data_IF_724619173754
#
_entry.id   IF_724619173754
#
_cell.length_a   1.000
_cell.length_b   1.000
_cell.length_c   1.000
_cell.angle_alpha   90.00
_cell.angle_beta   90.00
_cell.angle_gamma   90.00
#
_symmetry.space_group_name_H-M   'P 1'
#
loop_
_entity.id
_entity.type
_entity.pdbx_description
1 polymer ?
#
# COMPACT_ATOMS: atom_id res chain seq x y z
N UNK A 1 -6.13 16.13 13.25
CA UNK A 1 -4.63 16.47 13.71
C UNK A 1 -3.76 15.53 13.37
N UNK A 2 -2.91 15.44 12.29
CA UNK A 2 -2.19 14.30 12.07
C UNK A 2 -0.39 14.55 12.32
N UNK A 3 0.26 13.86 13.33
CA UNK A 3 1.53 14.02 13.70
C UNK A 3 2.44 14.05 11.85
N UNK A 4 3.36 15.13 11.42
CA UNK A 4 3.54 15.27 10.61
C UNK A 4 3.17 15.69 9.25
N UNK A 5 1.46 16.52 9.37
CA UNK A 5 1.10 17.24 8.38
C UNK A 5 1.15 18.47 8.78
N UNK A 6 2.39 19.82 8.24
CA UNK A 6 2.36 20.88 8.37
C UNK A 6 0.84 21.31 8.10
N UNK A 7 0.77 22.33 9.36
CA UNK A 7 -0.81 22.67 9.67
C UNK A 7 -1.35 23.36 8.93
N UNK A 8 -2.67 23.10 7.75
CA UNK A 8 -3.25 23.63 6.42
C UNK A 8 -2.72 25.29 6.63
N UNK A 9 -2.53 26.25 6.05
CA UNK A 9 -2.07 27.72 6.45
C UNK A 9 -2.86 28.09 7.72
N UNK A 10 -2.66 28.04 8.77
CA UNK A 10 -2.92 27.51 10.69
C UNK A 10 -3.70 29.05 10.19
N UNK A 11 -5.14 29.01 10.46
CA UNK A 11 -5.48 30.27 11.21
C UNK A 11 -4.93 30.85 12.58
N UNK A 12 -4.47 32.28 12.25
CA UNK A 12 -3.48 32.60 13.33
C UNK A 12 -4.64 33.75 13.76
N UNK A 13 -4.53 34.16 15.32
CA UNK A 13 -5.35 34.80 16.02
C UNK A 13 -4.01 35.90 16.59
N UNK A 14 -4.64 36.69 16.89
CA UNK A 14 -3.07 38.14 17.34
C UNK A 14 -3.03 37.77 18.54
N UNK A 15 -1.68 38.13 19.38
CA UNK A 15 -1.34 38.17 20.89
C UNK A 15 -2.15 38.06 21.42
N UNK A 16 -2.42 39.77 21.56
CA UNK A 16 -3.55 40.06 22.43
C UNK A 16 -5.36 39.25 22.52
N UNK A 17 -5.59 38.62 21.17
CA UNK A 17 -6.33 37.36 21.50
C UNK A 17 -6.32 36.51 22.04
N UNK A 18 -5.22 35.76 21.79
CA UNK A 18 -4.35 34.78 22.70
C UNK A 18 -4.03 34.55 23.95
N UNK A 19 -3.64 36.08 24.57
CA UNK A 19 -3.32 36.42 25.97
C UNK A 19 -4.66 36.29 26.54
N UNK A 20 -6.08 36.92 25.67
CA UNK A 20 -7.25 37.43 26.27
C UNK A 20 -8.19 36.19 26.85
N UNK A 21 -8.00 35.13 25.75
CA UNK A 21 -8.74 34.06 25.77
C UNK A 21 -7.73 32.96 26.93
N UNK A 22 -6.40 33.12 27.00
CA UNK A 22 -5.93 32.31 27.86
C UNK A 22 -6.08 32.95 28.97
N UNK A 23 -6.19 33.81 29.36
CA UNK A 23 -6.79 34.44 30.67
C UNK A 23 -8.30 34.07 31.27
N UNK A 24 -8.88 34.06 30.15
CA UNK A 24 -10.37 33.52 30.07
C UNK A 24 -10.95 32.24 30.33
N UNK A 25 -10.05 31.34 29.30
CA UNK A 25 -10.51 29.85 29.78
C UNK A 25 -9.67 29.03 29.76
N UNK A 26 -8.05 29.34 30.26
CA UNK A 26 -7.11 29.05 30.11
C UNK A 26 -6.58 28.08 28.95
N UNK A 27 -5.02 28.48 29.40
CA UNK A 27 -3.80 28.09 27.91
C UNK A 27 -3.51 26.63 28.50
N UNK A 28 -3.54 25.83 27.14
CA UNK A 28 -3.20 24.70 26.87
C UNK A 28 -1.83 24.51 28.11
N UNK A 29 -1.24 23.44 28.12
CA UNK A 29 -0.40 23.03 29.29
C UNK A 29 0.64 21.60 28.60
N UNK A 30 1.99 21.29 28.28
CA UNK A 30 2.30 20.24 28.05
C UNK A 30 2.30 18.53 29.37
N UNK A 31 1.70 17.93 28.47
CA UNK A 31 0.77 16.86 28.58
C UNK A 31 -0.81 17.07 28.60
N UNK A 32 -1.23 17.87 28.63
CA UNK A 32 -2.20 18.12 28.17
C UNK A 32 -3.17 17.21 26.74
N UNK A 33 -4.46 16.78 27.08
CA UNK A 33 -4.67 15.26 26.10
C UNK A 33 -6.00 16.55 25.51
N UNK A 34 -5.98 16.57 24.16
CA UNK A 34 -7.17 16.92 23.46
C UNK A 34 -7.74 15.74 22.68
N UNK A 35 -9.12 15.95 22.58
CA UNK A 35 -9.76 14.79 21.92
C UNK A 35 -10.79 14.94 20.80
N UNK A 36 -10.89 15.04 19.63
CA UNK A 36 -11.98 15.15 19.03
C UNK A 36 -12.71 14.31 18.99
N UNK A 37 -13.87 15.05 19.49
CA UNK A 37 -15.72 15.40 20.17
C UNK A 37 -16.18 15.41 19.22
N UNK A 38 -15.79 15.86 17.73
CA UNK A 38 -16.86 16.05 16.45
C UNK A 38 -16.10 15.82 15.10
N UNK A 39 -16.60 15.29 13.95
CA UNK A 39 -15.92 14.55 12.54
C UNK A 39 -15.59 13.48 12.77
N UNK A 40 -14.26 13.31 12.64
CA UNK A 40 -13.34 12.09 13.47
C UNK A 40 -13.00 11.89 14.51
N UNK A 41 -13.92 11.33 15.74
CA UNK A 41 -14.40 10.94 16.89
C UNK A 41 -12.73 10.50 17.42
N UNK A 42 -12.68 10.96 18.96
CA UNK A 42 -11.68 10.01 19.36
C UNK A 42 -10.38 10.15 19.10
N UNK A 43 -9.55 10.83 17.91
CA UNK A 43 -8.38 11.16 18.00
C UNK A 43 -7.72 12.37 19.10
N UNK A 44 -6.75 11.82 19.38
CA UNK A 44 -6.05 12.70 20.66
C UNK A 44 -4.33 13.03 19.96
N UNK A 45 -4.71 14.29 20.90
CA UNK A 45 -3.92 14.76 21.00
C UNK A 45 -2.57 15.15 22.04
N UNK A 46 -1.50 14.64 22.55
CA UNK A 46 -0.95 15.19 23.60
C UNK A 46 -0.38 16.59 23.69
N UNK A 47 -0.28 17.35 24.17
CA UNK A 47 0.32 18.80 24.30
C UNK A 47 1.57 18.76 24.02
N UNK A 48 2.64 19.01 23.91
CA UNK A 48 4.06 18.89 23.99
C UNK A 48 4.82 20.12 24.64
N UNK A 49 5.91 20.12 25.06
CA UNK A 49 6.47 21.45 25.28
C UNK A 49 6.45 22.66 24.90
N UNK A 50 6.77 22.76 23.72
CA UNK A 50 6.87 23.79 22.80
C UNK A 50 5.86 24.07 21.93
N UNK A 51 4.16 23.30 21.89
CA UNK A 51 3.13 23.85 21.54
C UNK A 51 2.53 25.28 21.92
N UNK A 52 2.10 26.07 21.00
CA UNK A 52 1.45 27.27 21.59
C UNK A 52 0.59 27.29 20.72
N UNK A 53 -0.54 27.44 20.82
CA UNK A 53 -2.09 27.42 19.94
C UNK A 53 -3.43 27.47 20.92
N UNK A 54 -4.16 27.74 20.22
CA UNK A 54 -5.85 28.11 20.67
C UNK A 54 -6.54 27.39 19.80
N UNK A 55 -7.39 26.44 20.20
CA UNK A 55 -8.41 25.97 19.74
C UNK A 55 -9.93 26.75 19.98
N UNK A 56 -10.30 26.62 19.07
CA UNK A 56 -11.67 27.43 19.18
C UNK A 56 -13.46 26.87 19.60
N UNK A 57 -13.41 25.87 18.99
CA UNK A 57 -13.90 24.96 19.10
C UNK A 57 -14.66 23.35 19.77
N UNK A 58 -15.55 23.66 20.14
CA UNK A 58 -16.77 23.04 21.18
C UNK A 58 -16.58 21.39 20.80
N UNK A 59 -15.66 21.34 19.59
CA UNK A 59 -15.26 19.98 18.92
C UNK A 59 -14.57 19.07 19.23
N UNK A 60 -13.35 19.96 20.00
CA UNK A 60 -12.29 19.26 21.14
C UNK A 60 -12.56 19.26 22.70
N UNK A 61 -12.44 18.37 23.20
CA UNK A 61 -12.62 17.75 24.33
C UNK A 61 -10.99 18.26 24.27
N UNK A 62 -10.75 18.46 26.19
CA UNK A 62 -9.68 19.16 26.67
C UNK A 62 -9.75 18.40 27.93
N UNK A 63 -8.44 17.41 28.55
CA UNK A 63 -8.61 17.06 29.21
C UNK A 63 -7.10 17.58 30.04
N UNK A 64 -7.53 18.39 30.93
CA UNK A 64 -5.91 18.83 31.42
C UNK A 64 -4.92 17.70 32.51
N UNK A 65 -4.01 18.14 32.08
CA UNK A 65 -3.20 16.74 33.29
C UNK A 65 -2.78 16.93 34.28
N UNK A 66 -3.32 16.63 35.38
CA UNK A 66 -2.95 16.37 36.57
C UNK A 66 -2.40 15.80 37.58
N UNK A 67 -1.00 14.86 37.18
CA UNK A 67 -0.29 13.85 37.47
C UNK A 67 -0.61 12.90 37.78
N UNK A 68 -1.28 12.39 37.57
CA UNK A 68 -2.19 10.94 38.16
C UNK A 68 -2.61 10.21 36.88
N UNK A 69 -2.47 10.21 35.76
CA UNK A 69 -2.53 9.61 34.49
C UNK A 69 -1.16 9.91 33.56
N UNK A 70 -0.76 8.79 32.60
CA UNK A 70 0.18 9.22 31.78
C UNK A 70 -0.42 9.75 30.32
N UNK A 71 -0.94 10.82 29.98
CA UNK A 71 -0.81 11.17 28.64
C UNK A 71 -0.60 10.57 27.38
N UNK A 72 0.58 9.73 27.29
CA UNK A 72 0.88 8.70 26.64
C UNK A 72 0.09 7.72 26.60
N UNK A 73 0.17 6.86 27.66
CA UNK A 73 -0.96 5.61 27.82
C UNK A 73 -2.24 6.50 27.64
N UNK A 74 -3.07 7.23 27.67
CA UNK A 74 -4.30 7.27 27.34
C UNK A 74 -4.28 7.65 25.71
N UNK A 75 -3.15 8.31 25.04
CA UNK A 75 -3.56 8.15 23.71
C UNK A 75 -2.82 6.78 23.06
N UNK A 76 -2.45 5.79 23.64
CA UNK A 76 -2.74 4.32 23.07
C UNK A 76 -3.72 3.66 23.40
N UNK A 77 -4.88 3.99 24.27
CA UNK A 77 -6.00 3.66 25.00
C UNK A 77 -6.99 4.10 24.12
N UNK A 78 -6.91 4.92 23.18
CA UNK A 78 -7.77 6.12 22.15
C UNK A 78 -7.95 4.81 20.88
N UNK A 79 -7.09 4.27 21.17
CA UNK A 79 -6.39 3.45 19.59
C UNK A 79 -7.58 2.07 19.75
N UNK A 80 -7.87 1.75 20.71
CA UNK A 80 -8.14 0.58 21.18
C UNK A 80 -9.66 0.49 20.46
N UNK A 81 -10.04 -0.84 19.84
CA UNK A 81 -11.04 -1.32 19.28
C UNK A 81 -12.37 -1.26 20.88
N UNK A 82 -12.03 -1.65 21.94
CA UNK A 82 -12.81 -1.30 23.35
C UNK A 82 -12.84 0.39 23.77
N UNK A 83 -12.18 1.15 23.31
CA UNK A 83 -12.78 2.70 23.68
C UNK A 83 -13.43 3.02 22.78
N UNK A 84 -12.90 2.81 21.21
CA UNK A 84 -13.13 3.49 20.15
C UNK A 84 -15.21 2.83 20.35
N UNK A 85 -15.13 1.09 20.23
CA UNK A 85 -16.44 0.98 20.60
C UNK A 85 -17.06 1.82 21.56
N UNK A 86 -16.61 2.57 22.74
CA UNK A 86 -17.06 3.48 23.78
C UNK A 86 -17.71 4.95 23.33
N UNK A 87 -16.25 5.50 22.37
CA UNK A 87 -16.35 6.71 21.59
C UNK A 87 -17.69 6.88 20.85
N UNK A 88 -18.19 6.00 20.13
CA UNK A 88 -19.11 5.64 19.15
C UNK A 88 -20.36 5.06 19.26
N UNK A 89 -20.29 3.98 20.54
CA UNK A 89 -21.63 3.58 21.25
C UNK A 89 -22.04 4.59 21.96
N UNK A 90 -21.54 5.56 22.63
CA UNK A 90 -22.20 6.40 23.31
C UNK A 90 -22.80 7.87 22.64
N UNK A 91 -22.46 7.64 21.35
CA UNK A 91 -22.53 9.04 20.25
C UNK A 91 -24.17 9.54 19.50
N UNK A 92 -24.79 8.81 20.39
CA UNK A 92 -27.05 8.60 20.17
C UNK A 92 -27.20 8.66 19.22
N UNK A 93 -27.96 7.93 18.47
CA UNK A 93 -29.00 8.37 17.18
C UNK A 93 -29.27 9.89 16.45
N UNK A 94 -28.03 10.90 16.77
CA UNK A 94 -27.88 11.73 15.68
C UNK A 94 -27.28 11.83 14.74
N UNK A 95 -27.85 12.39 13.55
CA UNK A 95 -27.49 12.24 12.13
C UNK A 95 -25.73 12.48 12.25
N UNK A 96 -25.67 13.65 13.15
CA UNK A 96 -23.94 13.34 12.94
C UNK A 96 -23.76 12.89 14.68
N UNK A 97 -22.48 11.88 14.43
CA UNK A 97 -21.64 11.04 15.63
C UNK A 97 -20.95 12.02 16.46
N UNK A 98 -21.27 12.77 17.64
CA UNK A 98 -20.74 13.48 18.63
C UNK A 98 -20.18 12.71 19.91
N UNK A 99 -18.87 12.55 20.29
CA UNK A 99 -18.43 12.54 21.83
C UNK A 99 -18.87 13.65 22.36
N UNK A 100 -19.01 13.52 23.63
CA UNK A 100 -18.94 15.22 24.46
C UNK A 100 -18.54 14.57 25.69
N UNK A 101 -18.19 15.99 26.52
CA UNK A 101 -17.73 16.01 27.85
C UNK A 101 -18.31 15.09 28.60
N UNK A 102 -19.83 14.85 28.64
CA UNK A 102 -20.49 14.22 29.35
C UNK A 102 -20.44 12.44 28.42
N UNK A 103 -19.94 12.08 27.51
CA UNK A 103 -19.54 11.04 27.45
C UNK A 103 -18.45 10.31 27.65
N UNK A 104 -17.57 11.67 27.46
CA UNK A 104 -15.95 10.98 28.00
C UNK A 104 -15.36 10.75 29.68
N UNK A 105 -16.35 11.74 30.52
CA UNK A 105 -16.76 11.03 31.91
C UNK A 105 -16.90 10.15 32.09
N UNK A 106 -18.15 9.53 31.30
CA UNK A 106 -18.48 8.06 31.46
C UNK A 106 -17.81 7.21 30.79
N UNK A 107 -16.74 7.47 30.25
CA UNK A 107 -15.81 5.89 29.42
C UNK A 107 -14.94 5.75 30.25
N UNK A 108 -14.43 4.39 30.66
CA UNK A 108 -14.36 3.70 31.32
C UNK A 108 -12.85 3.00 30.54
N UNK A 109 -11.82 3.38 31.03
CA UNK A 109 -10.30 2.99 31.12
C UNK A 109 -9.76 2.03 31.82
N UNK A 110 -8.66 1.24 31.54
CA UNK A 110 -8.28 0.90 32.31
C UNK A 110 -6.63 1.68 33.12
N UNK A 111 -6.81 1.32 34.49
CA UNK A 111 -5.76 2.21 35.07
C UNK A 111 -4.79 1.79 36.06
N UNK A 112 -3.74 1.18 35.62
CA UNK A 112 -3.19 0.40 36.12
C UNK A 112 -2.48 1.74 37.09
N UNK A 113 -1.07 1.43 38.10
CA UNK A 113 -0.25 2.58 38.52
C UNK A 113 0.83 3.42 37.28
N UNK A 114 0.53 4.88 37.87
CA UNK A 114 1.73 5.56 36.91
C UNK A 114 3.06 5.14 36.45
N UNK A 115 3.09 4.36 37.34
CA UNK A 115 4.91 3.70 36.22
C UNK A 115 4.89 2.84 35.02
N UNK A 116 3.45 1.98 35.65
CA UNK A 116 3.26 0.48 34.81
C UNK A 116 2.57 1.71 33.44
N UNK A 117 1.84 2.62 33.54
CA UNK A 117 1.23 3.39 32.72
C UNK A 117 2.47 3.87 31.75
N UNK A 118 3.38 4.54 32.24
CA UNK A 118 4.30 4.70 31.84
C UNK A 118 5.12 4.22 30.86
N UNK A 119 5.67 3.04 31.32
CA UNK A 119 5.86 1.94 30.65
C UNK A 119 5.39 1.35 29.68
N UNK A 120 4.14 1.03 29.68
CA UNK A 120 3.56 0.59 28.71
C UNK A 120 3.37 1.35 27.22
N UNK A 121 3.32 2.98 28.21
CA UNK A 121 3.11 4.02 26.84
C UNK A 121 4.81 4.03 25.64
N UNK A 122 5.74 4.17 26.81
CA UNK A 122 7.16 3.92 26.47
C UNK A 122 7.63 2.91 25.20
N UNK A 123 6.99 1.45 25.73
CA UNK A 123 7.13 0.54 24.93
C UNK A 123 6.38 0.55 23.08
N UNK A 124 5.01 0.96 23.42
CA UNK A 124 4.22 1.17 22.34
C UNK A 124 4.86 2.09 21.59
N UNK A 125 5.01 3.44 22.46
CA UNK A 125 6.38 4.58 21.67
C UNK A 125 6.93 3.98 20.56
N UNK A 126 7.67 3.44 21.31
CA UNK A 126 9.06 3.03 20.93
C UNK A 126 8.64 2.16 19.19
N UNK A 127 7.68 1.14 19.42
CA UNK A 127 7.21 0.12 18.65
C UNK A 127 6.55 1.63 17.28
N UNK A 128 5.80 1.89 17.70
CA UNK A 128 5.30 3.29 16.88
C UNK A 128 6.87 4.57 16.26
N UNK A 129 7.52 4.58 16.27
CA UNK A 129 8.67 5.11 16.15
C UNK A 129 9.28 3.97 15.28
N UNK A 130 9.81 2.83 15.15
CA UNK A 130 10.03 2.00 14.17
C UNK A 130 9.19 1.95 12.99
N UNK A 131 7.95 1.92 13.00
CA UNK A 131 6.82 1.73 12.72
C UNK A 131 7.05 2.89 11.75
N UNK A 132 7.39 3.61 12.00
CA UNK A 132 7.13 5.05 10.89
C UNK A 132 8.87 5.48 10.08
N UNK A 133 9.76 5.09 11.38
CA UNK A 133 11.27 4.87 10.19
C UNK A 133 11.16 3.98 9.52
N UNK A 134 10.30 2.60 9.29
CA UNK A 134 10.19 1.81 8.11
C UNK A 134 9.77 2.46 7.16
N UNK A 135 8.66 2.86 7.26
CA UNK A 135 7.05 3.47 6.23
C UNK A 135 8.28 5.17 5.66
N UNK A 136 9.25 5.36 6.08
CA UNK A 136 10.09 6.44 5.42
C UNK A 136 11.06 5.97 4.71
N UNK A 137 12.03 4.73 5.32
CA UNK A 137 12.87 4.06 4.48
C UNK A 137 12.23 3.44 2.97
N UNK A 138 10.60 2.48 3.28
CA UNK A 138 9.97 2.41 2.15
C UNK A 138 9.77 3.15 1.22
N UNK A 139 9.42 4.35 1.69
CA UNK A 139 9.13 5.69 0.84
C UNK A 139 10.23 6.11 0.04
N UNK A 140 11.27 6.08 0.39
CA UNK A 140 12.55 6.37 -0.01
C UNK A 140 12.79 5.90 -0.91
N UNK A 141 12.90 4.27 -0.92
CA UNK A 141 13.36 2.94 -1.30
C UNK A 141 12.66 2.57 -2.47
N UNK A 142 11.73 3.45 -2.61
CA UNK A 142 10.52 3.08 -4.03
C UNK A 142 10.45 4.98 -4.54
N UNK A 143 10.24 5.87 -4.21
CA UNK A 143 11.59 6.81 -5.32
C UNK A 143 12.61 6.85 -5.58
N UNK A 144 13.36 6.13 -4.79
CA UNK A 144 14.90 5.69 -5.35
C UNK A 144 14.48 4.87 -7.01
N UNK A 145 13.67 3.58 -6.80
CA UNK A 145 13.47 2.80 -7.65
C UNK A 145 13.07 3.26 -9.00
N UNK A 146 11.68 4.25 -8.65
CA UNK A 146 11.01 5.26 -10.08
C UNK A 146 11.99 5.76 -10.59
N UNK A 147 13.16 6.76 -9.60
CA UNK A 147 14.38 7.51 -10.58
C UNK A 147 14.83 6.37 -11.44
N UNK A 148 15.49 5.54 -10.99
CA UNK A 148 16.18 4.18 -11.55
C UNK A 148 15.54 3.96 -12.70
N UNK A 149 14.37 3.77 -12.55
CA UNK A 149 13.14 3.03 -13.89
C UNK A 149 13.36 4.24 -15.13
N UNK A 150 13.00 5.83 -14.45
CA UNK A 150 13.52 6.67 -15.18
C UNK A 150 14.82 7.10 -16.33
N UNK A 151 15.54 6.60 -15.56
CA UNK A 151 17.05 6.58 -16.37
C UNK A 151 17.44 5.62 -17.01
N UNK A 152 17.21 4.53 -16.06
CA UNK A 152 17.94 3.01 -17.33
C UNK A 152 16.73 2.64 -17.98
N UNK A 153 15.26 2.76 -18.03
CA UNK A 153 14.73 2.18 -19.04
C UNK A 153 14.06 2.96 -20.48
N UNK A 154 14.86 3.86 -19.90
CA UNK A 154 15.06 5.03 -21.16
C UNK A 154 16.44 5.60 -21.92
N UNK A 155 17.35 4.80 -21.58
CA UNK A 155 18.56 4.90 -22.12
C UNK A 155 19.43 5.92 -21.71
N UNK A 156 18.50 7.19 -20.74
CA UNK A 156 19.58 7.92 -20.65
C UNK A 156 20.62 7.99 -19.80
N UNK A 157 20.45 6.96 -18.60
CA UNK A 157 21.49 6.19 -17.85
C UNK A 157 22.36 4.82 -18.21
N UNK A 158 23.19 4.53 -18.86
CA UNK A 158 23.74 3.29 -18.92
C UNK A 158 24.58 3.09 -17.93
N UNK A 159 24.24 1.64 -17.49
CA UNK A 159 25.56 1.01 -16.88
C UNK A 159 26.74 0.79 -16.99
N UNK A 160 27.67 0.36 -16.37
CA UNK A 160 29.30 0.62 -16.72
C UNK A 160 29.39 -0.63 -17.55
N UNK A 161 30.31 -0.84 -18.44
CA UNK A 161 30.54 -1.71 -19.48
C UNK A 161 29.66 -1.66 -20.72
N UNK A 162 28.81 -1.23 -20.68
CA UNK A 162 27.52 -1.32 -22.09
C UNK A 162 27.65 0.17 -22.77
N UNK A 163 27.58 0.00 -23.93
CA UNK A 163 27.25 0.79 -24.66
C UNK A 163 26.69 0.63 -26.18
N UNK A 164 26.82 1.44 -27.64
CA UNK A 164 26.19 0.75 -28.50
C UNK A 164 24.59 1.95 -28.53
N UNK A 165 23.92 2.38 -29.60
CA UNK A 165 22.60 2.86 -29.52
C UNK A 165 21.34 1.97 -29.35
N UNK A 166 20.48 2.48 -28.47
CA UNK A 166 19.43 1.77 -27.98
C UNK A 166 18.34 1.93 -29.81
N UNK A 167 17.92 0.17 -29.55
CA UNK A 167 16.95 0.58 -31.09
C UNK A 167 15.57 0.74 -30.60
N UNK A 168 14.44 1.33 -31.51
CA UNK A 168 13.17 1.17 -31.32
C UNK A 168 12.82 -0.48 -31.66
N UNK A 169 11.74 -0.83 -30.53
CA UNK A 169 11.34 -2.09 -30.46
C UNK A 169 10.12 -2.01 -30.56
N UNK A 170 9.32 -2.79 -31.23
CA UNK A 170 7.78 -2.81 -31.41
C UNK A 170 7.27 -4.45 -30.57
N UNK A 171 7.06 -4.34 -29.50
CA UNK A 171 6.76 -5.72 -28.93
C UNK A 171 5.86 -6.87 -29.58
N UNK A 172 4.96 -6.37 -29.92
CA UNK A 172 4.08 -7.29 -31.19
C UNK A 172 4.81 -8.65 -31.81
N UNK A 173 5.84 -7.36 -32.97
CA UNK A 173 6.88 -8.39 -34.13
C UNK A 173 7.67 -9.52 -33.29
N UNK A 174 8.17 -9.15 -32.11
CA UNK A 174 9.23 -9.92 -31.63
C UNK A 174 8.28 -10.48 -30.38
N UNK A 175 6.99 -10.86 -30.15
CA UNK A 175 6.52 -11.66 -28.95
C UNK A 175 5.28 -12.74 -29.58
N UNK A 176 5.00 -13.25 -29.10
CA UNK A 176 4.00 -14.58 -29.04
C UNK A 176 2.92 -14.26 -28.07
N UNK A 177 1.95 -13.05 -28.23
CA UNK A 177 1.17 -12.87 -27.54
C UNK A 177 -0.14 -13.75 -27.53
N UNK A 178 -0.97 -14.29 -26.38
CA UNK A 178 -2.33 -14.98 -26.70
C UNK A 178 -3.03 -14.34 -25.48
N UNK A 179 -4.34 -15.17 -25.30
CA UNK A 179 -5.06 -14.64 -24.44
C UNK A 179 -6.05 -15.95 -24.95
N UNK A 180 -7.11 -16.42 -23.42
CA UNK A 180 -8.17 -17.70 -24.05
C UNK A 180 -9.02 -17.24 -25.34
N UNK A 181 -9.22 -17.68 -26.00
CA UNK A 181 -10.70 -17.02 -27.00
C UNK A 181 -11.86 -16.54 -26.44
N UNK A 182 -12.61 -16.01 -26.67
CA UNK A 182 -14.03 -15.78 -26.29
C UNK A 182 -15.03 -17.23 -25.52
N UNK A 183 -14.63 -17.94 -26.79
CA UNK A 183 -15.42 -18.94 -26.92
C UNK A 183 -15.31 -20.17 -26.05
N UNK A 184 -14.65 -20.10 -25.54
CA UNK A 184 -13.41 -20.95 -24.82
C UNK A 184 -13.58 -20.53 -23.18
N UNK A 185 -14.31 -19.12 -23.30
CA UNK A 185 -14.50 -18.85 -21.77
C UNK A 185 -14.71 -19.34 -20.78
N UNK A 186 -14.80 -19.29 -19.56
CA UNK A 186 -14.98 -20.41 -18.48
C UNK A 186 -16.41 -19.74 -18.04
N UNK A 187 -16.79 -21.07 -17.40
CA UNK A 187 -18.51 -20.36 -16.63
C UNK A 187 -17.48 -20.34 -14.91
N UNK A 188 -18.02 -19.41 -14.39
CA UNK A 188 -18.05 -19.38 -12.63
C UNK A 188 -17.89 -20.84 -12.27
N UNK A 189 -18.77 -21.87 -12.64
CA UNK A 189 -18.92 -23.17 -11.89
C UNK A 189 -17.81 -23.95 -12.46
N UNK A 190 -16.81 -23.30 -13.30
CA UNK A 190 -15.64 -24.22 -13.59
C UNK A 190 -14.38 -23.43 -13.02
N UNK A 191 -14.46 -23.06 -12.11
CA UNK A 191 -13.43 -22.17 -11.21
C UNK A 191 -13.26 -23.14 -9.97
N UNK A 192 -12.67 -24.28 -10.00
CA UNK A 192 -12.80 -24.66 -8.96
C UNK A 192 -11.93 -24.52 -7.76
N UNK A 193 -11.58 -25.46 -6.32
CA UNK A 193 -10.85 -24.74 -4.93
C UNK A 193 -10.35 -26.12 -5.43
N UNK A 194 -10.11 -26.88 -6.21
CA UNK A 194 -9.03 -27.73 -6.35
C UNK A 194 -8.96 -28.40 -7.73
N UNK A 195 -8.06 -28.64 -8.42
CA UNK A 195 -7.56 -29.50 -9.41
C UNK A 195 -6.58 -29.69 -10.36
N UNK A 196 -6.77 -29.94 -11.56
CA UNK A 196 -5.29 -30.24 -12.50
C UNK A 196 -4.29 -29.16 -12.48
N UNK A 197 -4.85 -28.04 -12.62
CA UNK A 197 -3.87 -27.25 -13.32
C UNK A 197 -4.58 -25.43 -12.70
N UNK A 198 -3.72 -24.66 -12.28
CA UNK A 198 -3.93 -23.33 -11.70
C UNK A 198 -4.63 -22.40 -12.79
N UNK A 199 -5.83 -21.88 -12.74
CA UNK A 199 -6.42 -21.07 -13.54
C UNK A 199 -5.98 -19.22 -12.93
N UNK A 200 -5.28 -18.55 -13.80
CA UNK A 200 -4.45 -17.34 -13.45
C UNK A 200 -5.66 -16.21 -13.88
N UNK A 201 -6.24 -15.17 -12.83
CA UNK A 201 -6.82 -14.12 -13.53
C UNK A 201 -6.15 -12.90 -12.99
N UNK A 202 -6.77 -11.90 -13.40
CA UNK A 202 -6.16 -10.17 -13.35
C UNK A 202 -6.30 -10.03 -11.58
N UNK A 203 -7.04 -10.71 -10.76
CA UNK A 203 -7.18 -10.84 -9.36
C UNK A 203 -6.42 -11.44 -8.58
N UNK A 204 -5.19 -12.10 -9.22
CA UNK A 204 -4.50 -12.52 -8.68
C UNK A 204 -2.78 -12.30 -8.94
N UNK A 205 -3.16 -11.09 -9.57
CA UNK A 205 -1.60 -9.97 -9.92
C UNK A 205 -1.27 -9.54 -8.22
N UNK A 206 -0.11 -9.54 -7.79
CA UNK A 206 0.12 -8.75 -6.66
C UNK A 206 1.53 -8.30 -6.76
N UNK A 207 1.77 -7.30 -6.80
CA UNK A 207 3.17 -6.25 -6.71
C UNK A 207 4.35 -7.03 -7.87
N UNK A 208 3.21 -7.11 -9.11
CA UNK A 208 4.06 -7.58 -10.49
C UNK A 208 4.21 -9.17 -10.54
N UNK A 209 3.68 -10.24 -9.29
CA UNK A 209 3.85 -11.42 -8.94
C UNK A 209 2.07 -12.06 -9.53
N UNK A 210 2.32 -13.16 -9.63
CA UNK A 210 0.93 -14.05 -9.39
C UNK A 210 1.08 -14.75 -8.18
N UNK A 211 0.50 -14.49 -7.05
CA UNK A 211 -0.02 -15.26 -6.07
C UNK A 211 -0.80 -16.46 -6.30
N UNK A 212 -0.08 -17.54 -6.35
CA UNK A 212 -0.69 -19.11 -6.96
C UNK A 212 -1.45 -19.43 -5.86
N UNK A 213 -1.37 -19.46 -4.08
CA UNK A 213 -2.54 -19.52 -3.32
C UNK A 213 -3.32 -18.88 -3.66
N UNK A 214 -3.56 -18.58 -4.34
CA UNK A 214 -5.36 -17.73 -4.60
C UNK A 214 -5.71 -17.82 -5.75
N UNK A 215 -5.13 -18.91 -6.52
CA UNK A 215 -5.91 -19.16 -7.75
C UNK A 215 -6.63 -20.35 -7.63
N UNK A 216 -7.81 -20.27 -8.67
CA UNK A 216 -8.41 -21.29 -8.64
C UNK A 216 -8.07 -22.24 -9.23
N UNK A 217 -8.71 -23.00 -9.93
CA UNK A 217 -8.23 -24.46 -10.50
C UNK A 217 -9.10 -24.91 -11.56
N UNK A 218 -8.54 -26.17 -12.84
CA UNK A 218 -9.37 -26.20 -13.58
C UNK A 218 -9.42 -27.92 -14.31
N UNK A 219 -10.12 -28.25 -14.79
CA UNK A 219 -9.58 -29.49 -15.18
C UNK A 219 -8.84 -29.66 -16.09
N UNK A 220 -8.24 -30.93 -16.28
CA UNK A 220 -7.21 -31.50 -16.91
C UNK A 220 -7.57 -31.27 -18.53
N UNK A 221 -9.17 -31.61 -19.00
CA UNK A 221 -9.56 -31.13 -20.42
C UNK A 221 -9.48 -29.75 -20.42
N UNK A 222 -10.11 -28.81 -19.55
CA UNK A 222 -10.31 -27.44 -19.66
C UNK A 222 -8.51 -26.49 -19.96
N UNK A 223 -7.12 -27.52 -19.18
CA UNK A 223 -5.61 -26.73 -19.51
C UNK A 223 -5.66 -27.31 -20.79
N UNK A 224 -5.70 -28.71 -21.29
CA UNK A 224 -5.19 -29.19 -22.67
C UNK A 224 -6.00 -28.80 -23.93
N UNK A 225 -7.26 -27.67 -23.28
CA UNK A 225 -8.10 -26.85 -24.55
C UNK A 225 -6.90 -26.03 -25.86
N UNK A 226 -6.71 -25.59 -24.71
CA UNK A 226 -5.38 -24.62 -25.68
C UNK A 226 -3.74 -24.55 -25.07
N UNK A 227 -2.91 -25.04 -25.89
CA UNK A 227 -1.56 -25.19 -25.54
C UNK A 227 -0.86 -23.76 -25.45
N UNK A 228 -1.55 -22.86 -26.30
CA UNK A 228 -0.82 -21.23 -25.77
C UNK A 228 -1.06 -20.48 -25.14
N UNK A 229 -2.27 -20.89 -23.86
CA UNK A 229 -2.39 -20.39 -23.27
C UNK A 229 -1.76 -20.93 -21.81
N UNK A 230 -1.10 -22.03 -21.70
CA UNK A 230 -0.39 -22.56 -20.86
C UNK A 230 0.49 -21.94 -20.70
N UNK A 231 0.96 -21.26 -19.00
CA UNK A 231 1.54 -20.41 -18.37
C UNK A 231 3.11 -20.93 -18.13
N UNK A 232 3.95 -20.70 -18.30
CA UNK A 232 5.56 -21.36 -17.97
C UNK A 232 6.20 -19.80 -17.03
N UNK A 233 7.11 -20.38 -16.51
CA UNK A 233 8.20 -19.33 -15.76
C UNK A 233 8.87 -18.70 -17.03
N UNK A 234 9.17 -17.29 -16.74
CA UNK A 234 9.08 -16.23 -17.19
C UNK A 234 8.01 -15.70 -18.70
N UNK A 235 7.28 -16.55 -18.27
CA UNK A 235 5.84 -15.00 -19.21
C UNK A 235 5.37 -14.02 -18.29
N UNK A 236 5.46 -13.12 -19.35
CA UNK A 236 5.14 -11.88 -18.94
C UNK A 236 3.30 -11.89 -19.37
N UNK A 237 2.65 -11.94 -18.04
CA UNK A 237 1.20 -11.67 -17.59
C UNK A 237 0.50 -10.35 -18.02
N UNK A 238 -0.70 -9.89 -18.60
CA UNK A 238 -0.92 -8.16 -18.63
C UNK A 238 -2.18 -8.79 -18.57
N UNK A 239 -3.29 -7.87 -17.94
CA UNK A 239 -4.52 -8.42 -17.58
C UNK A 239 -4.88 -6.95 -18.80
N UNK A 240 -5.75 -7.24 -19.54
CA UNK A 240 -6.92 -6.67 -20.45
C UNK A 240 -8.47 -6.48 -20.30
N UNK A 241 -9.01 -6.51 -19.00
CA UNK A 241 -10.44 -6.08 -18.73
C UNK A 241 -10.10 -6.07 -17.51
N UNK A 242 -10.74 -5.11 -16.78
CA UNK A 242 -10.79 -5.03 -15.29
C UNK A 242 -10.09 -4.07 -14.99
N UNK A 243 -9.03 -4.66 -13.59
CA UNK A 243 -7.85 -3.53 -13.93
C UNK A 243 -6.63 -3.68 -15.02
N UNK A 244 -7.15 -2.67 -15.94
CA UNK A 244 -6.18 -2.59 -16.96
C UNK A 244 -4.64 -2.40 -16.88
N UNK A 245 -4.15 -3.45 -17.36
CA UNK A 245 -2.83 -3.03 -17.84
C UNK A 245 -1.70 -3.35 -16.72
N UNK A 246 -2.21 -4.29 -15.23
CA UNK A 246 -1.40 -4.91 -14.28
C UNK A 246 -0.58 -5.86 -15.39
N UNK A 247 0.61 -5.73 -14.97
CA UNK A 247 2.00 -6.25 -15.30
C UNK A 247 2.37 -7.76 -14.52
N UNK A 248 2.23 -8.84 -14.17
CA UNK A 248 3.00 -9.88 -13.65
C UNK A 248 4.33 -10.74 -14.50
N UNK A 249 5.61 -10.97 -13.52
CA UNK A 249 6.38 -11.65 -14.22
C UNK A 249 5.94 -13.08 -13.41
N UNK A 250 6.18 -13.98 -14.50
CA UNK A 250 5.66 -15.75 -14.31
C UNK A 250 7.05 -16.01 -13.44
N UNK A 251 7.46 -16.07 -11.97
CA UNK A 251 7.72 -16.97 -11.41
C UNK A 251 7.55 -18.06 -10.23
N UNK A 252 8.38 -18.81 -10.02
CA UNK A 252 7.98 -20.04 -8.89
C UNK A 252 6.77 -20.99 -9.20
N UNK A 253 6.57 -20.71 -10.55
CA UNK A 253 5.72 -21.91 -10.90
C UNK A 253 5.79 -23.21 -10.40
N UNK A 254 4.96 -23.99 -10.19
CA UNK A 254 5.46 -25.23 -9.99
C UNK A 254 4.41 -26.71 -10.32
N UNK A 255 2.95 -25.67 -10.43
CA UNK A 255 2.41 -26.80 -11.26
C UNK A 255 1.99 -26.16 -12.20
N UNK A 256 1.03 -27.30 -13.03
CA UNK A 256 0.66 -26.86 -14.77
C UNK A 256 -0.27 -25.17 -13.92
N UNK A 257 -0.48 -24.64 -14.96
CA UNK A 257 -1.38 -23.02 -14.88
C UNK A 257 -1.68 -22.80 -16.06
N UNK A 258 -2.95 -21.91 -16.43
CA UNK A 258 -3.19 -21.69 -17.77
C UNK A 258 -4.49 -20.16 -17.73
N UNK A 259 -4.64 -19.41 -18.05
CA UNK A 259 -5.25 -18.40 -18.46
C UNK A 259 -6.30 -18.07 -18.10
N UNK A 260 -6.87 -17.10 -17.73
CA UNK A 260 -8.53 -16.60 -17.67
C UNK A 260 -8.67 -15.61 -18.75
N UNK A 261 -9.65 -15.69 -19.67
CA UNK A 261 -9.87 -14.75 -20.70
C UNK A 261 -9.69 -13.03 -20.46
N UNK A 262 -9.35 -12.79 -19.16
CA UNK A 262 -8.84 -11.21 -18.82
C UNK A 262 -7.42 -10.89 -19.03
N UNK A 263 -6.57 -11.72 -19.43
CA UNK A 263 -4.94 -11.77 -19.46
C UNK A 263 -4.71 -12.15 -20.34
N UNK A 264 -3.46 -11.23 -20.79
CA UNK A 264 -2.72 -11.58 -22.39
C UNK A 264 -1.30 -12.75 -21.30
N UNK A 265 -0.79 -13.57 -22.24
CA UNK A 265 0.60 -14.08 -22.13
C UNK A 265 1.28 -13.79 -22.97
N UNK A 266 2.27 -13.06 -22.76
CA UNK A 266 3.69 -12.42 -23.68
C UNK A 266 4.80 -13.44 -23.20
N UNK A 267 5.38 -13.82 -24.89
CA UNK A 267 6.68 -14.41 -24.63
C UNK A 267 7.52 -14.28 -26.14
N UNK A 268 8.68 -13.99 -25.29
CA UNK A 268 9.64 -13.41 -26.87
C UNK A 268 9.79 -14.63 -27.76
N UNK A 269 10.06 -14.31 -28.60
CA UNK A 269 10.00 -15.26 -29.93
C UNK A 269 11.40 -14.99 -30.21
N UNK A 270 11.88 -15.98 -30.30
CA UNK A 270 13.83 -16.72 -30.96
C UNK A 270 14.63 -15.65 -29.57
N UNK A 271 13.98 -15.48 -28.42
CA UNK A 271 14.89 -14.74 -27.30
C UNK A 271 15.35 -13.43 -28.32
N UNK A 272 14.32 -12.74 -28.38
CA UNK A 272 14.40 -11.40 -29.02
C UNK A 272 14.61 -10.16 -27.96
N UNK A 273 14.29 -10.27 -26.51
CA UNK A 273 15.02 -9.55 -25.71
C UNK A 273 14.45 -10.51 -23.89
N UNK A 274 15.21 -9.75 -23.01
CA UNK A 274 15.34 -10.61 -22.13
C UNK A 274 13.65 -10.12 -21.54
N UNK A 275 12.80 -11.10 -20.73
CA UNK A 275 11.87 -11.23 -20.28
C UNK A 275 11.09 -10.69 -18.94
N UNK A 276 12.35 -10.01 -18.11
CA UNK A 276 12.27 -9.22 -16.81
C UNK A 276 12.70 -7.76 -17.16
N UNK A 277 13.27 -7.54 -18.28
CA UNK A 277 13.50 -6.48 -18.45
C UNK A 277 12.08 -5.33 -19.33
N UNK A 278 12.03 -6.27 -19.93
CA UNK A 278 10.64 -6.16 -21.21
C UNK A 278 9.55 -5.92 -19.54
N UNK A 279 9.35 -6.99 -18.55
CA UNK A 279 8.44 -6.85 -17.56
C UNK A 279 8.68 -5.59 -16.59
N UNK A 280 9.92 -5.22 -16.41
CA UNK A 280 10.14 -3.56 -16.03
C UNK A 280 10.03 -2.24 -16.82
N UNK A 281 9.71 -2.74 -18.43
CA UNK A 281 9.10 -1.83 -19.26
C UNK A 281 8.05 -1.50 -19.05
N UNK A 282 7.24 -2.90 -18.78
CA UNK A 282 5.53 -2.61 -19.02
C UNK A 282 5.08 -2.30 -17.69
N UNK A 283 6.08 -2.83 -16.42
CA UNK A 283 5.41 -1.84 -15.19
C UNK A 283 6.26 -0.33 -14.93
N UNK A 284 6.39 0.01 -16.11
CA UNK A 284 6.76 1.53 -15.76
C UNK A 284 6.01 2.69 -16.54
N UNK A 285 6.25 3.81 -16.08
CA UNK A 285 5.84 4.93 -16.78
C UNK A 285 5.61 5.36 -18.64
N UNK A 286 6.86 4.24 -18.94
CA UNK A 286 6.72 4.17 -20.17
C UNK A 286 5.48 3.53 -21.39
N UNK A 287 4.96 2.28 -20.49
CA UNK A 287 3.64 1.40 -20.69
C UNK A 287 2.37 2.45 -20.08
N UNK A 288 2.91 2.79 -18.77
CA UNK A 288 0.99 3.57 -18.29
C UNK A 288 1.24 4.90 -19.11
N UNK A 289 1.87 5.46 -19.75
CA UNK A 289 1.62 6.88 -20.64
C UNK A 289 1.26 6.07 -21.67
N UNK A 290 1.55 5.05 -22.69
CA UNK A 290 1.02 4.01 -23.26
C UNK A 290 -0.19 4.00 -23.49
N UNK A 291 -0.99 3.13 -22.26
CA UNK A 291 -1.85 2.97 -21.98
C UNK A 291 -3.12 4.33 -21.73
N UNK A 292 -2.26 5.55 -20.75
CA UNK A 292 -3.32 6.75 -21.01
C UNK A 292 -3.46 7.11 -21.96
N UNK A 293 -2.78 7.27 -23.29
CA UNK A 293 -3.33 7.81 -24.54
C UNK A 293 -4.30 6.88 -25.46
N UNK A 294 -4.23 5.38 -24.88
CA UNK A 294 -5.29 4.75 -25.71
C UNK A 294 -6.58 5.59 -24.89
N UNK A 295 -6.69 5.63 -23.77
CA UNK A 295 -7.93 5.42 -23.17
C UNK A 295 -8.12 7.06 -23.37
N UNK A 296 -7.71 8.05 -23.93
CA UNK A 296 -8.13 9.48 -23.96
C UNK A 296 -9.20 9.11 -25.51
N UNK A 297 -10.57 8.99 -24.98
CA UNK A 297 -11.43 9.20 -25.62
C UNK A 297 -12.40 8.17 -25.58
N UNK A 298 -12.49 7.68 -24.93
CA UNK A 298 -13.16 5.98 -24.43
C UNK A 298 -13.85 6.08 -23.25
N UNK A 299 -15.08 5.34 -23.25
CA UNK A 299 -15.52 5.05 -21.79
C UNK A 299 -15.16 3.72 -21.40
N UNK A 300 -14.88 2.81 -22.19
CA UNK A 300 -14.47 1.44 -21.59
C UNK A 300 -13.14 0.97 -22.39
N UNK A 301 -12.47 0.60 -21.31
CA UNK A 301 -11.24 0.04 -21.73
C UNK A 301 -10.91 -1.34 -21.52
N UNK A 302 -10.72 -1.88 -22.69
CA UNK A 302 -10.11 -2.99 -22.93
C UNK A 302 -9.17 -2.68 -23.94
N UNK A 303 -7.86 -3.80 -23.60
CA UNK A 303 -6.57 -3.62 -24.02
C UNK A 303 -6.85 -4.90 -25.36
N UNK A 304 -7.08 -4.45 -26.66
CA UNK A 304 -6.89 -5.43 -27.34
C UNK A 304 -5.73 -5.64 -27.80
N UNK A 305 -5.62 -6.74 -28.87
CA UNK A 305 -3.78 -7.49 -28.96
C UNK A 305 -3.46 -6.34 -30.00
N UNK A 306 -4.51 -5.80 -30.97
CA UNK A 306 -4.57 -4.54 -32.29
C UNK A 306 -3.69 -3.61 -31.15
N UNK A 307 -3.99 -3.26 -30.03
CA UNK A 307 -3.30 -1.92 -29.64
C UNK A 307 -1.82 -2.06 -29.06
N UNK A 308 -1.98 -3.19 -28.31
CA UNK A 308 -0.45 -3.95 -28.37
C UNK A 308 0.99 -3.71 -29.24
N UNK A 309 0.06 -3.97 -30.53
CA UNK A 309 0.80 -3.93 -31.96
C UNK A 309 1.39 -2.52 -31.85
N UNK A 310 0.98 -1.07 -31.18
CA UNK A 310 1.36 0.18 -31.24
C UNK A 310 2.11 0.47 -30.27
N UNK A 311 2.61 -0.41 -29.78
CA UNK A 311 3.27 -0.31 -28.61
C UNK A 311 5.05 -0.84 -28.62
N UNK A 312 5.50 0.57 -28.66
CA UNK A 312 7.31 0.80 -29.16
C UNK A 312 7.73 1.38 -28.01
N UNK A 313 8.84 0.73 -27.45
CA UNK A 313 10.10 1.43 -26.55
C UNK A 313 11.05 0.98 -27.48
N UNK A 314 12.48 1.97 -26.66
CA UNK A 314 13.75 1.62 -26.85
C UNK A 314 14.13 0.49 -26.19
N UNK A 315 15.09 -0.55 -26.86
CA UNK A 315 15.44 -1.92 -26.45
C UNK A 315 17.03 -1.71 -26.82
N UNK A 316 18.17 -1.91 -25.14
CA UNK A 316 19.81 -2.16 -25.06
C UNK A 316 19.78 -2.95 -26.32
N UNK A 317 20.52 -2.68 -27.46
CA UNK A 317 21.33 -3.89 -27.96
C UNK A 317 21.60 -5.35 -27.79
N UNK A 318 21.82 -5.30 -26.68
CA UNK A 318 22.35 -7.11 -26.43
C UNK A 318 21.97 -7.40 -25.11
N UNK A 319 21.15 -8.68 -25.06
CA UNK A 319 20.57 -8.98 -23.86
C UNK A 319 21.24 -9.19 -22.31
N UNK A 320 22.54 -9.27 -22.43
CA UNK A 320 23.56 -8.83 -21.59
C UNK A 320 23.27 -7.95 -20.54
N UNK A 321 22.75 -6.24 -21.70
CA UNK A 321 22.14 -5.17 -20.65
C UNK A 321 21.32 -4.89 -20.25
N UNK A 322 20.28 -5.79 -21.49
CA UNK A 322 18.82 -5.84 -20.57
C UNK A 322 18.54 -6.77 -19.27
N UNK A 323 19.49 -8.03 -19.12
CA UNK A 323 19.68 -8.91 -18.11
C UNK A 323 20.05 -7.62 -16.76
N UNK A 324 21.38 -7.21 -17.25
CA UNK A 324 21.87 -6.37 -16.15
C UNK A 324 20.80 -4.93 -15.51
N UNK A 325 20.38 -4.39 -16.63
CA UNK A 325 19.02 -3.66 -15.98
C UNK A 325 17.89 -4.10 -15.24
N UNK A 326 17.22 -5.18 -15.20
CA UNK A 326 16.08 -6.16 -15.08
C UNK A 326 16.69 -6.85 -13.71
N UNK A 327 17.96 -6.87 -13.20
CA UNK A 327 19.04 -7.86 -12.56
C UNK A 327 18.62 -6.56 -10.95
N UNK A 328 19.17 -5.13 -11.51
CA UNK A 328 18.88 -3.75 -10.25
C UNK A 328 18.13 -3.64 -10.29
N UNK A 329 16.97 -3.45 -11.20
CA UNK A 329 15.80 -3.24 -11.26
C UNK A 329 14.79 -4.30 -9.86
N UNK A 330 15.06 -5.90 -10.28
CA UNK A 330 14.68 -6.71 -9.49
C UNK A 330 15.04 -6.89 -8.40
N UNK A 331 16.39 -6.40 -7.93
CA UNK A 331 17.06 -6.31 -6.43
C UNK A 331 16.12 -5.13 -5.47
N UNK A 332 15.77 -3.95 -6.52
CA UNK A 332 15.29 -2.90 -6.04
C UNK A 332 13.87 -3.70 -5.09
N UNK A 333 13.13 -4.51 -6.30
CA UNK A 333 11.71 -4.84 -5.93
C UNK A 333 11.96 -5.93 -4.57
N UNK A 334 12.85 -6.58 -4.17
CA UNK A 334 12.93 -7.62 -3.73
C UNK A 334 13.53 -6.48 -2.01
N UNK A 335 14.35 -5.80 -2.02
CA UNK A 335 14.29 -4.39 -1.45
C UNK A 335 12.74 -4.06 -0.82
N UNK A 336 12.40 -3.41 -1.58
CA UNK A 336 10.96 -3.09 -0.83
C UNK A 336 10.33 -4.27 -0.25
N UNK A 337 9.83 -4.93 -0.88
CA UNK A 337 9.30 -6.45 -0.69
C UNK A 337 9.72 -6.92 0.83
N UNK A 338 10.78 -6.92 1.19
CA UNK A 338 11.38 -7.02 2.26
C UNK A 338 11.05 -6.44 3.46
N UNK A 339 11.06 -4.71 3.20
CA UNK A 339 10.12 -3.71 4.18
C UNK A 339 9.09 -3.71 4.31
N UNK A 340 8.26 -4.16 3.21
CA UNK A 340 6.79 -4.04 3.26
C UNK A 340 5.92 -5.53 4.23
N UNK A 341 7.19 -6.15 4.10
CA UNK A 341 6.71 -7.56 5.12
C UNK A 341 7.06 -7.32 6.23
N UNK A 342 8.29 -6.67 6.75
CA UNK A 342 8.99 -6.12 7.66
C UNK A 342 7.59 -5.48 8.40
N UNK A 343 7.13 -4.12 7.94
CA UNK A 343 6.10 -2.86 8.61
C UNK A 343 5.16 -4.04 8.64
N UNK A 344 4.84 -5.27 7.52
CA UNK A 344 3.08 -5.38 8.35
C UNK A 344 3.67 -6.43 9.36
N UNK A 345 4.68 -6.92 9.58
CA UNK A 345 5.09 -7.99 11.09
C UNK A 345 5.10 -6.82 12.07
N UNK A 346 5.74 -5.55 12.32
CA UNK A 346 6.00 -4.70 13.40
C UNK A 346 4.34 -3.96 13.79
N UNK A 347 3.60 -3.58 12.42
CA UNK A 347 2.04 -3.89 12.51
C UNK A 347 1.10 -4.57 13.28
N UNK A 348 1.58 -5.68 13.11
CA UNK A 348 1.00 -6.93 13.73
C UNK A 348 1.38 -7.16 15.52
N UNK A 349 2.64 -7.21 15.67
CA UNK A 349 3.31 -6.96 16.83
C UNK A 349 2.66 -6.10 17.94
N UNK A 350 2.66 -4.75 16.96
CA UNK A 350 2.11 -3.76 17.65
C UNK A 350 0.79 -4.09 18.21
N UNK A 351 -0.15 -4.25 17.28
CA UNK A 351 -1.47 -4.51 17.53
C UNK A 351 -1.54 -5.80 18.78
N UNK A 352 -1.06 -6.82 18.63
CA UNK A 352 -1.03 -7.59 19.79
C UNK A 352 -0.59 -7.16 21.27
N UNK A 353 0.54 -6.39 21.09
CA UNK A 353 1.09 -5.60 22.14
C UNK A 353 0.28 -4.54 23.05
N UNK A 354 -1.04 -3.90 22.15
CA UNK A 354 -1.68 -3.00 22.59
C UNK A 354 -3.04 -4.08 23.05
N UNK A 355 -3.34 -5.14 22.83
CA UNK A 355 -4.47 -6.36 23.07
C UNK A 355 -3.73 -6.92 24.51
N UNK A 356 -3.12 -6.92 25.00
CA UNK A 356 -1.95 -7.44 26.46
C UNK A 356 -2.27 -6.47 26.87
N UNK A 357 -0.88 -5.63 26.75
CA UNK A 357 -0.19 -4.50 27.75
C UNK A 357 -1.56 -3.57 28.57
N UNK A 358 -2.77 -2.95 26.74
CA UNK A 358 -3.51 -1.73 27.69
C UNK A 358 -4.98 -2.75 27.85
N UNK A 359 -5.09 -3.97 27.77
CA UNK A 359 -6.04 -4.84 28.91
C UNK A 359 -5.54 -5.37 29.98
N UNK A 360 -4.50 -5.15 30.50
CA UNK A 360 -3.77 -6.05 31.40
C UNK A 360 -4.13 -7.42 31.69
N UNK A 361 -3.82 -8.14 30.27
CA UNK A 361 -3.84 -9.56 30.31
C UNK A 361 -2.04 -9.59 30.57
N UNK A 362 -1.57 -9.07 30.12
CA UNK A 362 -0.17 -8.77 30.80
C UNK A 362 0.57 -7.65 31.41
N UNK A 363 1.02 -7.65 32.43
CA UNK A 363 1.90 -6.78 33.67
C UNK A 363 2.90 -6.69 32.66
N UNK A 364 3.55 -5.36 33.06
CA UNK A 364 4.93 -4.99 33.01
C UNK A 364 5.43 -4.65 34.25
N UNK A 365 6.44 -5.88 34.97
CA UNK A 365 7.01 -5.54 36.43
C UNK A 365 8.09 -5.17 36.37
#
# INVERSE_FOLDING_TARGET
MGEGVPAPKGLYISEEMYERYSKQYGAIKENDVLITGVGTLGKVYVVKKDDRFYFKDGNIIWLQWNGQYSSQFLKQLYRTPALIDQVFGNSGGSTVPTYTITNAKATIVPCPDYSEQCEIAEVLSSVDTLIAMIEKQLSKKKAIKQGAMQELLTGKRRLPGFSGEWQNFNLMKHSKIKARIGWQGLKKAEYLDSGYALLVTGTDFDDGKVRWDNCHYVTHSRYDQDQNIQIRNNDILITKDGSLGKVALVQGLTKPATLNSGVFVIRPMQDAYDPAFVYHILSSFVFKNFLDRLSAGSTIIHLYQKDISKFEFLLPPTIAEQEAIAEVLSEMDADIAILESKLAKYRQVKQGMMQQLLTGKIRIL
#
